data_IF_945628797319
#
_entry.id   IF_945628797319
#
_cell.length_a   1.000
_cell.length_b   1.000
_cell.length_c   1.000
_cell.angle_alpha   90.00
_cell.angle_beta   90.00
_cell.angle_gamma   90.00
#
_symmetry.space_group_name_H-M   'P 1'
#
loop_
_entity.id
_entity.type
_entity.pdbx_description
1 polymer ?
#
# COMPACT_ATOMS: atom_id res chain seq x y z
N UNK A 1 20.09 34.99 -36.33
CA UNK A 1 19.93 34.35 -34.83
C UNK A 1 21.16 34.81 -34.24
N UNK A 2 21.15 35.05 -32.88
CA UNK A 2 21.59 35.53 -32.49
C UNK A 2 22.21 34.54 -30.44
N UNK A 3 23.84 34.20 -30.65
CA UNK A 3 24.05 33.18 -29.57
C UNK A 3 23.19 33.39 -28.47
N UNK A 4 22.74 34.44 -28.06
CA UNK A 4 22.43 34.43 -26.65
C UNK A 4 20.41 33.64 -26.32
N UNK A 5 19.86 33.84 -27.86
CA UNK A 5 18.51 33.33 -27.75
C UNK A 5 18.62 31.79 -28.24
N UNK A 6 19.86 31.24 -28.72
CA UNK A 6 20.14 29.86 -28.75
C UNK A 6 19.99 28.93 -27.15
N UNK A 7 21.21 30.02 -26.26
CA UNK A 7 20.92 29.36 -24.58
C UNK A 7 19.85 29.83 -24.50
N UNK A 8 18.70 30.34 -24.50
CA UNK A 8 17.28 30.82 -23.74
C UNK A 8 16.61 29.66 -24.28
N UNK A 9 16.44 28.87 -25.99
CA UNK A 9 15.75 28.14 -26.39
C UNK A 9 16.40 26.55 -25.33
N UNK A 10 17.61 26.51 -25.46
CA UNK A 10 17.82 25.18 -24.57
C UNK A 10 17.52 25.50 -23.00
N UNK A 11 18.05 26.03 -22.53
CA UNK A 11 17.46 26.49 -20.96
C UNK A 11 15.91 26.34 -20.53
N UNK A 12 15.18 26.68 -21.63
CA UNK A 12 13.63 26.60 -21.41
C UNK A 12 12.84 25.24 -21.64
N UNK A 13 13.63 24.19 -23.04
CA UNK A 13 14.02 22.91 -23.38
C UNK A 13 13.91 22.37 -21.82
N UNK A 14 14.95 22.81 -21.05
CA UNK A 14 15.54 21.66 -20.29
C UNK A 14 14.26 21.81 -18.98
N UNK A 15 14.33 22.89 -18.51
CA UNK A 15 12.94 23.51 -17.63
C UNK A 15 11.76 22.43 -17.70
N UNK A 16 11.19 22.88 -19.04
CA UNK A 16 10.27 22.38 -19.73
C UNK A 16 9.82 20.51 -19.50
N UNK A 17 11.07 19.94 -19.55
CA UNK A 17 11.36 18.13 -19.34
C UNK A 17 11.51 18.10 -18.25
N UNK A 18 11.85 18.68 -17.29
CA UNK A 18 12.54 18.57 -15.93
C UNK A 18 10.80 18.51 -15.29
N UNK A 19 9.62 19.71 -15.78
CA UNK A 19 9.27 20.19 -15.04
C UNK A 19 7.45 19.48 -15.57
N UNK A 20 7.64 18.46 -16.82
CA UNK A 20 7.14 17.47 -17.65
C UNK A 20 6.85 16.02 -16.47
N UNK A 21 8.50 15.06 -16.16
CA UNK A 21 8.12 14.34 -15.31
C UNK A 21 7.71 14.13 -14.51
N UNK A 22 7.85 15.21 -13.73
CA UNK A 22 7.37 15.91 -11.90
C UNK A 22 5.23 15.38 -12.48
N UNK A 23 5.44 15.26 -13.79
CA UNK A 23 3.36 15.82 -13.60
C UNK A 23 2.80 14.64 -13.85
N UNK A 24 3.40 13.20 -14.50
CA UNK A 24 2.81 12.10 -14.75
C UNK A 24 2.73 11.56 -13.26
N UNK A 25 1.63 11.08 -12.80
CA UNK A 25 1.14 10.52 -11.74
C UNK A 25 1.88 9.09 -12.09
N UNK A 26 2.89 8.46 -11.94
CA UNK A 26 3.45 6.75 -11.94
C UNK A 26 2.16 6.14 -10.83
N UNK A 27 1.11 5.72 -11.82
CA UNK A 27 0.56 4.44 -11.65
C UNK A 27 0.95 3.56 -10.64
N UNK A 28 -0.07 3.15 -9.60
CA UNK A 28 1.06 2.16 -8.85
C UNK A 28 1.07 1.41 -9.33
N UNK A 29 1.91 0.36 -9.02
CA UNK A 29 1.64 -1.04 -9.96
C UNK A 29 1.65 -2.00 -8.40
N UNK A 30 1.21 -3.08 -8.07
CA UNK A 30 0.46 -4.01 -6.99
C UNK A 30 0.59 -5.31 -7.83
N UNK A 31 0.99 -6.36 -6.96
CA UNK A 31 0.56 -7.52 -6.81
C UNK A 31 -0.75 -8.23 -7.23
N UNK A 32 -1.18 -9.02 -7.84
CA UNK A 32 -2.67 -8.97 -8.50
C UNK A 32 -2.25 -10.57 -7.96
N UNK A 33 -3.26 -11.38 -6.93
CA UNK A 33 -3.92 -12.23 -6.96
C UNK A 33 -5.36 -12.54 -5.80
N UNK A 34 -6.30 -13.11 -6.44
CA UNK A 34 -7.62 -12.86 -5.81
C UNK A 34 -8.41 -13.90 -6.36
N UNK A 35 -9.32 -14.62 -5.75
CA UNK A 35 -9.88 -15.97 -5.63
C UNK A 35 -11.18 -15.30 -6.59
N UNK A 36 -11.88 -16.02 -7.47
CA UNK A 36 -12.92 -15.50 -8.37
C UNK A 36 -13.93 -14.52 -7.28
N UNK A 37 -14.65 -15.15 -6.27
CA UNK A 37 -15.30 -14.38 -5.42
C UNK A 37 -14.97 -12.68 -5.07
N UNK A 38 -13.51 -12.79 -5.19
CA UNK A 38 -13.27 -11.44 -4.90
C UNK A 38 -12.86 -10.83 -5.72
N UNK A 39 -13.91 -10.84 -7.28
CA UNK A 39 -13.28 -9.70 -8.17
C UNK A 39 -13.86 -8.32 -8.19
N UNK A 40 -14.35 -8.11 -6.94
CA UNK A 40 -14.79 -6.24 -7.25
C UNK A 40 -12.92 -5.45 -6.96
N UNK A 41 -11.97 -6.10 -6.52
CA UNK A 41 -10.52 -5.95 -7.14
C UNK A 41 -9.83 -5.31 -8.01
N UNK A 42 -10.82 -6.22 -9.44
CA UNK A 42 -10.21 -6.07 -10.49
C UNK A 42 -10.43 -4.62 -11.01
N UNK A 43 -11.64 -4.06 -10.18
CA UNK A 43 -12.68 -2.83 -10.87
C UNK A 43 -11.06 -1.41 -10.44
N UNK A 44 -10.37 -1.44 -9.59
CA UNK A 44 -9.35 -0.82 -8.92
C UNK A 44 -8.37 -0.33 -9.88
N UNK A 45 -8.25 -1.02 -10.91
CA UNK A 45 -6.98 -0.94 -11.79
C UNK A 45 -6.71 -1.87 -13.14
N UNK A 46 -6.28 -1.53 -13.81
CA UNK A 46 -5.88 -2.43 -15.34
C UNK A 46 -5.02 -3.28 -14.34
N UNK A 47 -5.62 -4.87 -14.48
CA UNK A 47 -5.43 -6.38 -14.29
C UNK A 47 -4.47 -6.82 -15.71
N UNK A 48 -2.91 -7.41 -15.63
CA UNK A 48 -1.88 -7.63 -16.43
C UNK A 48 -1.74 -9.29 -15.75
N UNK A 49 -1.79 -9.70 -15.90
CA UNK A 49 -1.59 -11.35 -15.06
C UNK A 49 -1.25 -11.48 -13.65
N UNK A 50 -0.27 -11.14 -13.25
CA UNK A 50 -0.07 -11.14 -11.55
C UNK A 50 0.16 -9.76 -11.16
N UNK A 51 0.03 -8.51 -12.17
CA UNK A 51 0.22 -7.85 -11.76
C UNK A 51 -1.25 -6.47 -11.64
N UNK A 52 -1.60 -5.50 -10.99
CA UNK A 52 -2.27 -4.90 -10.95
C UNK A 52 -2.17 -3.18 -11.35
N UNK A 53 -2.20 -2.78 -11.86
CA UNK A 53 -1.67 -1.05 -12.23
C UNK A 53 -3.41 -0.34 -11.75
N UNK A 54 -3.11 0.47 -10.63
CA UNK A 54 -4.33 1.28 -9.80
C UNK A 54 -3.94 2.20 -10.54
N UNK A 55 -5.60 2.75 -10.85
CA UNK A 55 -5.82 3.80 -11.08
C UNK A 55 -6.29 5.30 -10.18
N UNK A 56 -6.64 4.72 -8.89
CA UNK A 56 -7.46 5.85 -8.17
C UNK A 56 -6.85 5.69 -6.72
N UNK A 57 -5.99 4.42 -6.80
CA UNK A 57 -5.36 4.29 -5.19
C UNK A 57 -3.94 4.70 -5.83
N UNK A 58 -3.07 5.23 -4.41
CA UNK A 58 -1.34 4.80 -4.50
C UNK A 58 -1.34 3.41 -3.61
N UNK A 59 -2.30 2.56 -3.08
CA UNK A 59 -2.01 1.59 -1.86
C UNK A 59 -1.86 0.21 -2.46
N UNK A 60 -1.39 -0.93 -2.27
CA UNK A 60 -1.54 -2.21 -2.32
C UNK A 60 -2.40 -2.79 -0.68
N UNK A 61 -3.35 -3.77 -1.01
CA UNK A 61 -3.90 -4.17 0.05
C UNK A 61 -3.16 -5.83 -0.49
N UNK A 62 -2.65 -6.61 0.70
CA UNK A 62 -2.78 -8.00 1.24
C UNK A 62 -3.75 -8.17 2.47
N UNK A 63 -4.56 -9.64 1.82
CA UNK A 63 -5.36 -10.19 2.90
C UNK A 63 -4.60 -11.83 3.11
N UNK A 64 -4.22 -12.10 4.41
CA UNK A 64 -3.73 -13.44 4.18
C UNK A 64 -5.03 -14.06 5.69
N UNK A 65 -4.88 -15.27 4.92
CA UNK A 65 -5.66 -16.36 6.21
C UNK A 65 -4.59 -16.98 6.52
N UNK A 66 -4.95 -17.47 8.08
CA UNK A 66 -4.02 -18.21 8.94
C UNK A 66 -4.65 -20.08 8.81
N UNK A 67 -4.14 -20.56 7.76
CA UNK A 67 -4.08 -21.79 7.35
C UNK A 67 -2.95 -22.94 8.17
N UNK A 68 -3.69 -23.77 9.35
CA UNK A 68 -2.33 -24.44 9.89
C UNK A 68 -1.12 -23.79 10.57
N UNK A 69 -1.75 -22.42 11.40
CA UNK A 69 -0.98 -21.48 11.62
C UNK A 69 0.20 -21.22 10.53
N UNK A 70 0.17 -21.12 9.27
CA UNK A 70 0.89 -20.57 8.12
C UNK A 70 0.06 -19.63 7.23
N UNK A 71 0.00 -18.46 7.21
CA UNK A 71 -0.61 -17.42 6.32
C UNK A 71 0.02 -17.67 5.00
N UNK A 72 -1.36 -18.09 4.70
CA UNK A 72 -2.14 -18.26 3.02
C UNK A 72 -2.57 -16.84 2.59
N UNK A 73 -2.17 -16.39 1.14
CA UNK A 73 -2.49 -15.34 0.26
C UNK A 73 -3.80 -15.66 0.04
N UNK A 74 -5.01 -14.45 0.58
CA UNK A 74 -6.43 -15.18 0.40
C UNK A 74 -6.16 -13.75 -1.23
N UNK A 75 -6.37 -12.52 -0.95
CA UNK A 75 -5.88 -11.68 -1.60
C UNK A 75 -5.16 -10.54 -1.93
N UNK A 76 -4.70 -10.25 -3.47
CA UNK A 76 -3.47 -9.12 -3.29
C UNK A 76 -3.77 -8.57 -4.19
N UNK A 77 -4.39 -7.26 -3.93
CA UNK A 77 -4.41 -6.49 -5.36
C UNK A 77 -4.04 -4.85 -5.07
N UNK A 78 -5.32 -3.29 -5.77
CA UNK A 78 -5.17 -2.44 -5.32
C UNK A 78 -5.98 -1.87 -3.96
N UNK A 79 -5.57 -1.59 -3.39
CA UNK A 79 -6.61 -0.67 -2.18
C UNK A 79 -7.83 -0.27 -3.00
N UNK A 80 -9.03 -0.54 -1.70
CA UNK A 80 -10.10 0.11 -2.84
C UNK A 80 -10.70 1.10 -1.53
N UNK A 81 -10.54 0.98 -0.77
CA UNK A 81 -10.92 1.84 0.55
C UNK A 81 -9.71 3.16 0.50
N UNK A 82 -8.50 2.54 0.67
CA UNK A 82 -7.26 3.86 1.23
C UNK A 82 -7.06 4.06 0.08
N UNK A 83 -6.73 5.59 -0.08
CA UNK A 83 -6.25 5.89 -1.36
C UNK A 83 -4.84 6.33 -0.98
N UNK A 84 -4.90 7.20 0.27
CA UNK A 84 -3.26 7.54 0.36
C UNK A 84 -2.84 6.15 1.90
N UNK A 85 -1.48 6.08 1.49
CA UNK A 85 -1.06 4.98 2.36
C UNK A 85 0.23 5.67 2.49
N UNK A 86 0.77 6.60 3.86
CA UNK A 86 1.79 7.04 4.06
C UNK A 86 3.21 5.82 4.42
N UNK A 87 2.88 4.33 4.68
CA UNK A 87 3.79 3.91 4.93
C UNK A 87 4.72 2.89 3.80
N UNK A 88 5.56 3.15 4.26
CA UNK A 88 6.68 2.64 3.03
C UNK A 88 6.80 0.99 3.07
N UNK A 89 6.74 0.48 4.37
CA UNK A 89 6.52 -0.82 5.13
C UNK A 89 5.15 -1.54 5.47
N UNK A 90 5.28 -2.89 4.81
CA UNK A 90 3.57 -3.12 4.87
C UNK A 90 4.05 -3.84 5.99
N UNK A 91 2.97 -3.38 6.95
CA UNK A 91 2.53 -3.53 8.98
C UNK A 91 1.24 -4.50 8.76
N UNK A 92 1.71 -5.53 9.15
CA UNK A 92 0.55 -6.83 9.08
C UNK A 92 -0.44 -6.48 10.51
N UNK A 93 -1.81 -6.14 10.26
CA UNK A 93 -2.76 -6.28 11.58
C UNK A 93 -3.26 -7.54 11.05
N UNK A 94 -3.72 -8.05 12.53
CA UNK A 94 -4.23 -8.98 12.74
C UNK A 94 -5.83 -8.87 12.64
N UNK A 95 -6.75 -9.36 12.05
CA UNK A 95 -8.63 -9.39 12.39
C UNK A 95 -8.84 -10.66 12.55
N UNK A 96 -10.04 -10.55 12.98
CA UNK A 96 -10.80 -11.66 13.42
C UNK A 96 -10.04 -12.96 14.40
N UNK A 97 -9.52 -12.51 15.55
CA UNK A 97 -9.36 -13.13 16.72
C UNK A 97 -7.52 -13.77 16.09
N UNK A 98 -6.78 -13.03 15.50
CA UNK A 98 -5.17 -13.55 14.72
C UNK A 98 -5.58 -14.83 13.45
N UNK A 99 -6.70 -14.92 12.91
CA UNK A 99 -7.10 -15.82 11.76
C UNK A 99 -6.71 -15.56 10.67
N UNK A 100 -6.74 -13.75 10.34
CA UNK A 100 -7.01 -12.75 9.19
C UNK A 100 -5.63 -12.04 9.16
N UNK A 101 -4.91 -11.83 8.57
CA UNK A 101 -3.52 -10.83 8.80
C UNK A 101 -4.18 -9.85 7.70
N UNK A 102 -4.02 -8.55 7.29
CA UNK A 102 -4.40 -7.54 6.83
C UNK A 102 -3.01 -6.72 6.83
N UNK A 103 -2.37 -5.97 5.45
CA UNK A 103 -1.50 -5.89 5.30
C UNK A 103 -1.78 -4.21 4.30
N UNK A 104 -1.56 -3.07 4.16
CA UNK A 104 -1.64 -1.76 3.32
C UNK A 104 -0.38 -1.23 3.09
N UNK A 105 0.37 -0.99 1.96
CA UNK A 105 1.28 -0.49 1.58
C UNK A 105 1.56 0.44 0.49
N UNK A 106 2.32 1.25 0.23
CA UNK A 106 3.07 2.04 0.14
C UNK A 106 3.50 0.67 -1.85
N UNK A 107 4.57 -0.18 -1.29
CA UNK A 107 5.53 -0.45 -2.10
C UNK A 107 4.54 -1.84 -2.88
N UNK A 108 5.53 -2.48 -3.97
CA UNK A 108 5.09 -2.73 -5.29
C UNK A 108 5.15 -4.39 -4.71
N UNK A 109 5.82 -4.56 -4.04
CA UNK A 109 5.88 -5.97 -3.18
C UNK A 109 5.66 -6.29 -1.83
N UNK A 110 4.69 -6.88 -1.78
CA UNK A 110 4.49 -8.00 -0.36
C UNK A 110 5.20 -8.93 0.70
N UNK A 111 6.36 -8.25 1.29
CA UNK A 111 7.39 -8.68 1.93
C UNK A 111 6.46 -8.92 3.79
N UNK A 112 5.63 -9.88 3.60
CA UNK A 112 5.47 -9.73 5.36
C UNK A 112 6.86 -9.80 6.03
N UNK A 113 7.18 -8.66 6.63
CA UNK A 113 8.25 -9.01 7.78
C UNK A 113 7.30 -9.37 8.98
N UNK A 114 7.49 -10.36 9.06
CA UNK A 114 7.20 -11.18 10.32
C UNK A 114 7.62 -11.03 11.46
N UNK A 115 7.11 -9.44 11.54
CA UNK A 115 6.94 -8.82 13.10
C UNK A 115 6.26 -9.54 14.34
N UNK A 116 5.27 -10.54 14.31
CA UNK A 116 4.24 -10.99 14.26
C UNK A 116 5.53 -11.82 16.26
N UNK A 117 6.92 -11.32 16.28
CA UNK A 117 7.24 -11.57 17.36
C UNK A 117 7.23 -10.17 18.30
N UNK A 118 6.83 -8.96 17.73
CA UNK A 118 6.88 -8.12 18.20
C UNK A 118 5.38 -7.04 18.38
N UNK A 119 4.35 -7.40 17.85
CA UNK A 119 2.69 -6.73 17.90
C UNK A 119 1.98 -7.49 18.83
N UNK A 120 2.80 -7.99 19.99
CA UNK A 120 2.26 -8.38 21.40
C UNK A 120 1.74 -7.23 22.22
N UNK A 121 1.83 -5.95 21.76
CA UNK A 121 1.83 -4.69 22.57
C UNK A 121 1.53 -3.73 21.73
N UNK A 122 0.97 -3.70 21.23
CA UNK A 122 0.19 -1.99 20.56
C UNK A 122 -1.47 -2.10 20.36
N UNK A 123 -2.00 -3.05 21.14
CA UNK A 123 -3.73 -3.19 20.71
C UNK A 123 -4.08 -3.77 22.24
N UNK A 124 -3.74 -3.34 23.31
CA UNK A 124 -4.30 -3.09 24.29
C UNK A 124 -4.99 -1.86 25.01
N UNK A 125 -6.26 -2.42 24.87
CA UNK A 125 -7.77 -0.73 24.98
C UNK A 125 -7.01 -0.28 25.96
N UNK A 126 -7.33 1.43 26.43
CA UNK A 126 -7.24 2.32 27.95
C UNK A 126 -8.68 1.46 28.59
N UNK A 127 -7.76 0.75 29.57
CA UNK A 127 -9.60 0.99 30.56
C UNK A 127 -9.23 2.11 31.21
N UNK A 128 -9.98 3.01 31.31
CA UNK A 128 -10.52 3.91 32.26
C UNK A 128 -11.54 2.99 33.93
N UNK A 129 -10.19 2.88 34.87
CA UNK A 129 -10.74 2.07 35.87
C UNK A 129 -9.85 2.32 36.95
N UNK A 130 -9.18 3.37 37.21
CA UNK A 130 -8.23 3.83 39.11
C UNK A 130 -9.31 4.43 40.22
N UNK A 131 -10.05 3.39 40.68
CA UNK A 131 -10.28 3.82 41.64
C UNK A 131 -9.33 3.83 42.91
N UNK A 132 -8.74 4.57 43.36
CA UNK A 132 -8.01 4.04 44.04
C UNK A 132 -8.91 4.20 45.44
N UNK A 133 -9.20 3.65 46.74
CA UNK A 133 -9.22 3.32 47.66
C UNK A 133 -8.71 2.74 48.79
N UNK A 134 -7.96 3.30 49.29
CA UNK A 134 -7.18 2.52 50.66
C UNK A 134 -5.50 2.59 50.79
N UNK A 135 -5.24 3.55 51.65
CA UNK A 135 -4.60 3.47 52.64
C UNK A 135 -4.96 4.71 53.60
#
# INVERSE_FOLDING_TARGET
MNLQQWWLIWALACIFICVSDQSVPHKRRCAFQVTPRNNRYTTAGNVSGSVQLCDNTQCCVGYYRIIDDRPEVAVLACDIVEKSCPDATCNARTRFDGRLLVCVCATQTFAIATSLGTQRSKSLNPPTLLLEMTS
#
